data_IF_075585828188
#
_entry.id   IF_075585828188
#
_cell.length_a   1.000
_cell.length_b   1.000
_cell.length_c   1.000
_cell.angle_alpha   90.00
_cell.angle_beta   90.00
_cell.angle_gamma   90.00
#
_symmetry.space_group_name_H-M   'P 1'
#
loop_
_entity.id
_entity.type
_entity.pdbx_description
1 polymer ?
#
# COMPACT_ATOMS: atom_id res chain seq x y z
N UNK A 1 -11.67 -21.50 3.54
CA UNK A 1 -10.15 -20.67 4.08
C UNK A 1 -10.54 -19.44 2.80
N UNK A 2 -10.27 -18.78 3.50
CA UNK A 2 -10.34 -16.92 2.60
C UNK A 2 -9.02 -17.14 1.95
N UNK A 3 -9.03 -17.05 0.45
CA UNK A 3 -7.81 -17.11 -0.28
C UNK A 3 -6.46 -15.88 0.54
N UNK A 4 -5.30 -16.27 1.30
CA UNK A 4 -4.22 -15.75 1.59
C UNK A 4 -4.04 -14.29 0.74
N UNK A 5 -4.31 -14.06 -0.32
CA UNK A 5 -4.16 -13.08 -1.67
C UNK A 5 -5.21 -12.28 -2.21
N UNK A 6 -4.65 -11.06 -2.35
CA UNK A 6 -5.40 -10.06 -3.03
C UNK A 6 -5.49 -9.98 -4.26
N UNK A 7 -5.86 -10.76 -5.36
CA UNK A 7 -6.16 -10.75 -6.17
C UNK A 7 -6.32 -9.28 -7.13
N UNK A 8 -7.65 -8.80 -7.02
CA UNK A 8 -7.77 -7.54 -7.73
C UNK A 8 -6.88 -6.50 -7.28
N UNK A 9 -6.49 -6.02 -7.84
CA UNK A 9 -5.81 -4.26 -7.94
C UNK A 9 -6.49 -3.17 -7.44
N UNK A 10 -8.18 -3.36 -7.45
CA UNK A 10 -8.99 -2.42 -7.35
C UNK A 10 -9.37 -2.27 -5.38
N UNK A 11 -9.65 -3.55 -5.20
CA UNK A 11 -9.63 -4.47 -3.71
C UNK A 11 -8.50 -3.79 -3.17
N UNK A 12 -6.87 -4.18 -3.24
CA UNK A 12 -6.17 -4.19 -2.55
C UNK A 12 -5.92 -2.88 -1.93
N UNK A 13 -6.24 -1.71 -3.56
CA UNK A 13 -5.81 -0.15 -3.44
C UNK A 13 -7.00 0.66 -2.43
N UNK A 14 -8.02 -0.05 -2.77
CA UNK A 14 -9.35 0.63 -1.32
C UNK A 14 -8.74 -0.18 -0.44
N UNK A 15 -8.44 -1.11 0.02
CA UNK A 15 -8.22 -1.85 1.76
C UNK A 15 -6.71 -0.81 1.95
N UNK A 16 -5.88 -0.55 1.11
CA UNK A 16 -4.68 0.18 1.49
C UNK A 16 -5.09 1.86 1.71
N UNK A 17 -6.47 2.14 0.73
CA UNK A 17 -6.82 3.45 1.08
C UNK A 17 -7.80 3.62 2.43
N UNK A 18 -8.22 2.82 2.78
CA UNK A 18 -9.34 2.64 4.19
C UNK A 18 -8.37 2.75 4.58
N UNK A 19 -7.38 1.79 5.23
CA UNK A 19 -6.18 2.15 5.98
C UNK A 19 -6.09 3.15 6.91
N UNK A 20 -5.80 4.13 5.64
CA UNK A 20 -5.77 5.44 6.56
C UNK A 20 -7.14 6.61 6.72
N UNK A 21 -7.93 5.99 7.00
CA UNK A 21 -9.30 6.33 7.71
C UNK A 21 -10.42 5.64 6.57
N UNK A 22 -11.61 6.20 6.83
CA UNK A 22 -13.02 6.18 6.69
C UNK A 22 -13.24 6.72 5.43
N UNK A 23 -14.34 6.47 4.29
CA UNK A 23 -14.49 7.70 3.31
C UNK A 23 -15.42 6.52 2.54
N UNK A 24 -15.82 7.49 1.06
CA UNK A 24 -16.89 7.41 0.78
C UNK A 24 -16.76 6.74 -0.76
N UNK A 25 -17.41 6.43 -1.70
CA UNK A 25 -17.11 5.66 -2.64
C UNK A 25 -16.76 6.73 -3.72
N UNK A 26 -17.30 7.83 -4.11
CA UNK A 26 -16.19 9.12 -4.37
C UNK A 26 -15.00 9.50 -4.48
N UNK A 27 -15.46 9.35 -2.83
CA UNK A 27 -14.02 10.10 -2.35
C UNK A 27 -12.60 8.83 -2.94
N UNK A 28 -12.74 7.44 -2.69
CA UNK A 28 -11.72 6.45 -2.78
C UNK A 28 -11.59 6.62 -4.41
N UNK A 29 -12.54 6.74 -5.59
CA UNK A 29 -12.61 7.10 -7.32
C UNK A 29 -11.68 8.17 -7.23
N UNK A 30 -11.93 9.21 -6.45
CA UNK A 30 -11.29 10.56 -6.62
C UNK A 30 -9.72 10.54 -6.55
N UNK A 31 -8.96 9.97 -5.10
CA UNK A 31 -8.18 9.76 -4.33
C UNK A 31 -7.13 8.69 -4.92
N UNK A 32 -8.18 7.83 -5.27
CA UNK A 32 -7.26 6.23 -6.37
C UNK A 32 -7.29 6.61 -7.78
N UNK A 33 -7.93 7.31 -8.35
CA UNK A 33 -8.26 7.86 -9.72
C UNK A 33 -8.90 6.51 -10.23
N UNK A 34 -9.52 5.47 -9.71
CA UNK A 34 -10.32 4.28 -9.86
C UNK A 34 -11.95 5.07 -11.00
N UNK A 35 -12.17 4.49 -11.54
CA UNK A 35 -13.75 4.78 -12.59
C UNK A 35 -14.96 4.74 -11.79
N UNK A 36 -15.58 5.17 -11.33
CA UNK A 36 -16.33 5.68 -9.99
C UNK A 36 -17.32 3.76 -10.16
N UNK A 37 -17.45 3.46 -11.35
CA UNK A 37 -18.28 1.46 -11.68
C UNK A 37 -17.34 0.97 -10.96
N UNK A 38 -15.98 0.89 -10.76
CA UNK A 38 -14.57 -0.41 -10.66
C UNK A 38 -14.69 0.30 -9.19
N UNK A 39 -14.81 1.20 -8.66
CA UNK A 39 -14.55 2.02 -7.29
C UNK A 39 -15.84 1.35 -6.19
N UNK A 40 -17.13 1.42 -7.57
CA UNK A 40 -18.40 1.22 -6.45
C UNK A 40 -18.49 -0.91 -6.54
N UNK A 41 -18.19 -1.08 -7.62
CA UNK A 41 -18.19 -3.03 -7.33
C UNK A 41 -17.25 -3.09 -6.41
N UNK A 42 -15.95 -2.84 -6.38
CA UNK A 42 -14.79 -3.34 -5.19
C UNK A 42 -15.32 -3.18 -4.08
N UNK A 43 -15.77 -2.17 -3.91
CA UNK A 43 -16.22 -1.98 -2.20
C UNK A 43 -17.14 -2.43 -1.88
N UNK A 44 -18.42 -2.96 -3.35
CA UNK A 44 -19.44 -4.03 -3.03
C UNK A 44 -19.06 -4.99 -2.48
N UNK A 45 -17.98 -5.73 -3.02
CA UNK A 45 -17.24 -7.05 -2.76
C UNK A 45 -16.65 -6.65 -1.47
N UNK A 46 -15.83 -6.21 -1.03
CA UNK A 46 -15.38 -5.88 -0.43
C UNK A 46 -16.27 -6.02 1.19
N UNK A 47 -17.18 -5.15 0.85
CA UNK A 47 -18.18 -5.57 1.96
C UNK A 47 -19.22 -6.95 2.12
N UNK A 48 -19.06 -7.57 0.81
CA UNK A 48 -19.88 -8.83 0.97
C UNK A 48 -18.65 -10.00 1.25
N UNK A 49 -17.48 -9.51 1.47
CA UNK A 49 -16.13 -10.35 2.07
C UNK A 49 -16.34 -10.38 3.52
N UNK A 50 -17.20 -9.20 4.07
CA UNK A 50 -16.49 -8.36 5.63
C UNK A 50 -15.45 -8.04 6.08
N UNK A 51 -14.78 -7.23 4.84
CA UNK A 51 -13.42 -6.94 5.14
C UNK A 51 -14.00 -5.25 5.20
N UNK A 52 -15.02 -4.69 4.80
CA UNK A 52 -15.02 -3.45 4.75
C UNK A 52 -16.81 -3.15 5.63
N UNK A 53 -17.11 -2.41 6.16
CA UNK A 53 -18.50 -1.94 6.79
C UNK A 53 -18.71 -0.62 6.41
N UNK A 54 -19.75 -0.20 6.14
CA UNK A 54 -20.73 0.70 5.64
C UNK A 54 -20.99 1.48 7.31
N UNK A 55 -21.01 2.61 7.26
CA UNK A 55 -21.97 3.42 8.42
C UNK A 55 -23.02 3.46 8.21
N UNK A 56 -24.03 2.80 9.04
CA UNK A 56 -25.55 3.03 8.51
C UNK A 56 -26.40 3.87 9.49
N UNK A 57 -25.79 5.04 9.71
CA UNK A 57 -26.39 6.19 10.06
C UNK A 57 -26.09 7.04 9.20
N UNK A 58 -25.72 7.06 8.01
CA UNK A 58 -25.75 7.51 6.71
C UNK A 58 -26.92 7.15 5.33
N UNK A 59 -27.18 7.66 4.99
CA UNK A 59 -28.20 7.38 3.84
C UNK A 59 -27.73 6.74 2.58
N UNK A 60 -28.49 6.44 2.09
CA UNK A 60 -27.31 5.18 1.27
C UNK A 60 -26.93 5.48 -0.03
N UNK A 61 -26.86 7.03 0.01
CA UNK A 61 -26.13 7.90 -0.71
C UNK A 61 -24.85 8.99 -0.01
N UNK A 62 -23.64 8.62 -0.18
CA UNK A 62 -22.84 8.93 0.56
C UNK A 62 -22.28 8.50 1.94
N UNK A 63 -22.74 7.35 2.66
CA UNK A 63 -22.13 6.39 3.59
C UNK A 63 -20.71 6.43 3.78
N UNK A 64 -20.09 6.77 4.79
CA UNK A 64 -18.56 6.43 5.21
C UNK A 64 -18.27 4.99 4.90
N UNK A 65 -17.44 4.28 4.53
CA UNK A 65 -17.04 3.16 4.41
C UNK A 65 -15.83 2.91 5.32
N UNK A 66 -15.49 1.85 6.03
CA UNK A 66 -14.72 1.50 7.35
C UNK A 66 -13.98 0.44 6.98
N UNK A 67 -12.26 0.41 7.19
CA UNK A 67 -11.90 -1.19 7.31
C UNK A 67 -12.73 -2.01 8.48
N UNK A 68 -12.72 -3.49 8.40
CA UNK A 68 -12.83 -4.17 9.81
C UNK A 68 -11.70 -4.95 10.02
N UNK A 69 -11.57 -5.22 11.37
CA UNK A 69 -10.39 -5.87 11.50
C UNK A 69 -10.07 -7.06 10.66
N UNK A 70 -11.05 -7.97 9.81
CA UNK A 70 -10.63 -9.00 9.23
C UNK A 70 -10.56 -8.46 7.64
N UNK A 71 -10.88 -7.30 7.47
CA UNK A 71 -9.95 -6.53 5.99
C UNK A 71 -8.76 -6.18 6.72
N UNK A 72 -8.20 -5.90 7.58
CA UNK A 72 -6.99 -5.14 7.85
C UNK A 72 -6.14 -6.15 7.99
N UNK A 73 -6.52 -7.96 8.61
CA UNK A 73 -6.04 -8.44 8.36
C UNK A 73 -5.85 -9.47 7.36
N UNK A 74 -6.60 -9.90 6.21
CA UNK A 74 -6.48 -10.26 4.78
C UNK A 74 -5.62 -9.28 4.34
N UNK A 75 -5.59 -7.63 4.44
CA UNK A 75 -4.21 -7.01 3.31
C UNK A 75 -3.26 -7.12 4.32
N UNK A 76 -3.04 -7.66 5.53
CA UNK A 76 -1.77 -7.99 6.04
C UNK A 76 -1.03 -9.25 5.54
N UNK A 77 -2.07 -10.41 5.43
CA UNK A 77 -1.72 -11.75 4.52
C UNK A 77 -1.40 -11.68 3.23
N UNK A 78 -1.86 -10.73 2.64
CA UNK A 78 -1.48 -10.14 1.02
C UNK A 78 0.29 -9.50 1.26
N UNK A 79 0.60 -8.76 1.88
CA UNK A 79 1.63 -8.00 1.83
C UNK A 79 2.59 -9.16 2.55
N UNK A 80 2.93 -10.23 3.70
CA UNK A 80 3.11 -11.24 3.84
C UNK A 80 3.13 -12.29 2.83
N UNK A 81 2.60 -12.78 1.78
CA UNK A 81 2.66 -13.64 0.97
C UNK A 81 3.58 -13.10 -0.39
N UNK A 82 3.36 -11.45 -0.07
CA UNK A 82 4.33 -10.55 -1.50
C UNK A 82 5.56 -10.37 -0.74
N UNK A 83 6.03 -10.42 0.64
CA UNK A 83 7.22 -10.84 0.97
C UNK A 83 7.60 -12.32 0.87
N UNK A 84 7.27 -13.03 0.90
CA UNK A 84 7.39 -14.46 0.74
C UNK A 84 7.57 -14.70 -0.44
N UNK A 85 7.13 -14.09 -1.23
CA UNK A 85 7.41 -14.15 -3.60
C UNK A 85 8.49 -13.18 -3.27
N UNK A 86 9.04 -12.42 -2.57
CA UNK A 86 10.77 -11.40 -3.24
C UNK A 86 11.39 -11.83 -2.18
N UNK A 87 11.16 -12.55 -0.93
CA UNK A 87 12.04 -12.65 -0.05
C UNK A 87 13.59 -13.28 -0.45
N UNK A 88 13.06 -14.47 -1.48
CA UNK A 88 14.49 -15.29 -2.21
C UNK A 88 15.51 -14.58 -2.49
N UNK A 89 15.52 -13.68 -2.79
CA UNK A 89 16.18 -12.60 -4.13
C UNK A 89 16.06 -11.43 -3.86
N UNK A 90 16.33 -11.18 -2.20
CA UNK A 90 16.67 -9.73 -1.93
C UNK A 90 18.55 -9.72 -2.07
N UNK A 91 18.76 -8.17 -3.07
CA UNK A 91 19.84 -8.20 -3.37
C UNK A 91 20.95 -7.52 -2.23
N UNK A 92 22.14 -8.70 -2.21
CA UNK A 92 23.20 -8.14 -1.17
C UNK A 92 23.24 -6.64 -1.17
N UNK A 93 23.51 -5.96 -0.27
CA UNK A 93 23.58 -4.15 -0.05
C UNK A 93 22.42 -3.33 -0.57
N UNK A 94 21.61 -3.88 -0.26
CA UNK A 94 20.20 -2.96 -0.42
C UNK A 94 19.67 -3.18 0.71
N UNK A 95 19.05 -1.82 1.18
CA UNK A 95 18.44 -1.77 2.53
C UNK A 95 17.02 -2.12 2.55
N UNK A 96 16.49 -1.77 1.62
CA UNK A 96 15.10 -1.64 1.06
C UNK A 96 14.84 -2.49 -0.12
N UNK A 97 13.74 -3.51 -0.56
CA UNK A 97 12.88 -3.59 -1.76
C UNK A 97 11.57 -3.21 -1.83
N UNK A 98 11.18 -2.97 -3.15
CA UNK A 98 10.08 -2.62 -3.44
C UNK A 98 9.15 -3.74 -3.51
N UNK A 99 8.01 -3.90 -2.98
CA UNK A 99 7.07 -5.33 -2.64
C UNK A 99 5.90 -5.24 -3.81
N UNK A 100 5.42 -3.53 -3.49
CA UNK A 100 4.01 -3.08 -4.80
C UNK A 100 4.52 -1.65 -5.00
N UNK A 101 4.36 -1.68 -6.23
CA UNK A 101 4.09 -0.21 -6.67
C UNK A 101 2.42 0.20 -7.02
N UNK A 102 2.04 1.20 -6.30
CA UNK A 102 0.39 0.91 -7.33
C UNK A 102 -0.19 2.48 -7.88
N UNK A 103 0.92 3.24 -8.04
CA UNK A 103 1.09 4.72 -8.08
C UNK A 103 0.69 5.95 -7.24
N UNK A 104 -0.53 5.54 -6.55
CA UNK A 104 -0.52 6.49 -5.37
C UNK A 104 -0.21 6.04 -3.70
N UNK A 105 0.49 4.94 -3.99
CA UNK A 105 1.14 3.85 -2.96
C UNK A 105 2.26 3.27 -3.12
N UNK A 106 3.16 3.13 -2.41
CA UNK A 106 4.21 2.11 -3.08
C UNK A 106 4.58 1.62 -1.55
N UNK A 107 4.64 -0.15 -1.78
CA UNK A 107 4.83 -0.76 -0.29
C UNK A 107 6.44 -1.05 -0.65
N UNK A 108 7.03 -0.75 0.55
CA UNK A 108 8.74 -1.35 0.57
C UNK A 108 8.82 -2.11 1.81
N UNK A 109 9.44 -2.92 1.48
CA UNK A 109 9.89 -4.28 2.20
C UNK A 109 11.43 -3.66 3.06
N UNK A 110 11.43 -3.10 4.39
CA UNK A 110 12.99 -2.73 4.60
C UNK A 110 13.79 -3.84 5.60
N UNK A 111 15.01 -3.93 5.31
CA UNK A 111 15.67 -4.77 6.23
C UNK A 111 16.17 -3.91 7.58
N UNK A 112 16.63 -2.58 7.16
CA UNK A 112 16.55 -1.90 8.25
C UNK A 112 15.95 -0.80 8.62
N UNK A 113 15.56 -0.57 9.64
CA UNK A 113 14.85 0.70 10.59
C UNK A 113 15.59 2.21 9.49
N UNK A 114 14.29 2.27 8.82
CA UNK A 114 14.99 3.78 7.88
C UNK A 114 15.26 5.03 8.99
N UNK A 115 16.31 5.75 8.98
CA UNK A 115 16.44 6.84 10.11
C UNK A 115 15.04 7.76 10.35
N UNK A 116 14.10 8.25 9.10
CA UNK A 116 13.36 8.88 9.05
C UNK A 116 11.86 8.53 8.53
N UNK A 117 11.22 9.38 9.13
CA UNK A 117 9.51 8.74 8.38
C UNK A 117 9.54 9.26 6.58
N UNK A 118 9.83 10.13 5.86
CA UNK A 118 10.24 10.16 4.80
C UNK A 118 11.26 9.54 4.16
N UNK A 119 11.00 8.62 3.01
CA UNK A 119 12.44 8.07 2.77
C UNK A 119 12.06 8.71 0.77
N UNK A 120 13.24 9.71 0.49
CA UNK A 120 13.31 9.91 -0.79
C UNK A 120 13.73 8.90 -1.34
N UNK A 121 12.70 8.61 -2.45
CA UNK A 121 12.18 7.82 -3.61
C UNK A 121 13.03 8.47 -4.76
N UNK A 122 14.12 7.56 -5.26
CA UNK A 122 14.69 8.28 -6.54
C UNK A 122 14.28 8.29 -7.68
N UNK A 123 14.57 9.30 -8.40
CA UNK A 123 13.63 9.67 -9.97
C UNK A 123 14.30 8.56 -10.62
N UNK A 124 13.11 8.39 -12.02
CA UNK A 124 13.81 7.19 -12.46
C UNK A 124 14.42 7.30 -13.55
N UNK A 125 14.61 8.83 -13.80
CA UNK A 125 15.97 9.46 -15.06
C UNK A 125 16.99 9.07 -13.92
N UNK A 126 17.14 9.26 -12.76
CA UNK A 126 18.63 9.17 -11.98
C UNK A 126 19.22 7.30 -11.68
N UNK A 127 18.39 7.02 -11.78
CA UNK A 127 18.19 5.28 -11.94
C UNK A 127 18.86 4.59 -13.44
N UNK A 128 18.61 5.44 -14.31
CA UNK A 128 19.10 4.96 -15.93
C UNK A 128 20.13 5.98 -15.89
N UNK A 129 20.72 7.07 -15.46
CA UNK A 129 21.88 7.50 -15.28
C UNK A 129 23.12 6.46 -14.09
N UNK A 130 23.57 5.48 -14.62
CA UNK A 130 24.18 4.63 -14.05
C UNK A 130 26.05 5.15 -13.74
N UNK A 131 26.11 6.42 -14.47
CA UNK A 131 27.72 7.37 -14.60
C UNK A 131 27.77 8.44 -14.52
N UNK A 132 26.67 9.85 -14.61
CA UNK A 132 26.88 10.91 -15.64
C UNK A 132 26.69 11.71 -14.17
N UNK A 133 28.49 12.18 -13.83
CA UNK A 133 28.41 13.43 -12.38
C UNK A 133 27.10 14.18 -12.56
N UNK A 134 26.45 13.67 -11.28
CA UNK A 134 25.06 14.20 -10.51
C UNK A 134 25.53 15.83 -10.27
N UNK A 135 25.41 17.04 -11.17
CA UNK A 135 25.49 18.10 -11.09
C UNK A 135 23.91 18.46 -10.73
N UNK A 136 23.48 17.98 -9.48
CA UNK A 136 21.84 18.88 -9.18
C UNK A 136 21.97 20.32 -9.01
N UNK A 137 21.65 21.07 -9.86
CA UNK A 137 21.00 22.35 -10.14
C UNK A 137 20.43 23.29 -8.82
N UNK A 138 19.94 22.19 -7.88
CA UNK A 138 18.90 22.66 -6.96
C UNK A 138 17.78 23.02 -6.70
N UNK A 139 17.25 22.89 -8.39
CA UNK A 139 15.74 23.41 -8.34
C UNK A 139 15.21 22.18 -8.76
N UNK A 140 15.27 20.94 -8.96
CA UNK A 140 14.64 19.86 -9.38
C UNK A 140 13.98 18.73 -7.90
N UNK A 141 12.83 19.11 -7.60
CA UNK A 141 12.14 19.09 -5.91
C UNK A 141 12.24 17.49 -6.04
N UNK A 142 12.79 16.78 -5.06
CA UNK A 142 12.62 15.57 -4.65
C UNK A 142 10.83 14.52 -4.60
N UNK A 143 11.18 13.44 -4.79
CA UNK A 143 9.99 12.56 -4.91
C UNK A 143 10.23 12.01 -3.37
N UNK A 144 9.38 12.34 -2.64
CA UNK A 144 8.85 11.55 -0.98
C UNK A 144 8.12 11.01 -1.01
N UNK A 145 8.43 9.45 -0.08
CA UNK A 145 7.30 8.96 0.39
C UNK A 145 7.09 8.71 1.70
N UNK A 146 6.24 8.93 2.41
CA UNK A 146 5.90 9.17 3.67
C UNK A 146 5.85 7.45 4.39
N UNK A 147 6.13 7.07 5.61
CA UNK A 147 6.02 6.02 6.40
C UNK A 147 4.26 6.22 6.81
N UNK A 148 3.17 5.50 6.47
CA UNK A 148 1.89 5.61 6.59
C UNK A 148 2.16 4.92 8.15
N UNK A 149 0.92 4.94 9.09
CA UNK A 149 1.05 4.59 10.40
C UNK A 149 1.88 5.43 11.67
N UNK A 150 1.72 4.30 12.93
CA UNK A 150 2.59 5.02 14.28
C UNK A 150 3.86 4.33 14.18
N UNK A 151 3.80 2.54 13.39
CA UNK A 151 5.07 1.64 13.41
C UNK A 151 5.04 0.94 12.15
N UNK A 152 6.19 0.74 11.70
CA UNK A 152 6.43 -0.45 11.01
C UNK A 152 6.10 -1.66 11.58
N UNK A 153 5.85 -2.42 10.64
CA UNK A 153 5.30 -3.99 10.75
C UNK A 153 6.92 -4.74 10.59
N UNK A 154 7.51 -5.30 11.67
CA UNK A 154 8.51 -6.24 11.36
C UNK A 154 7.89 -7.67 11.32
N UNK A 155 8.50 -8.60 9.87
CA UNK A 155 8.32 -9.76 9.75
C UNK A 155 9.21 -10.58 9.87
N UNK A 156 9.50 -11.65 10.47
CA UNK A 156 10.43 -12.64 10.39
C UNK A 156 10.30 -13.00 9.19
N UNK A 157 11.33 -13.33 8.38
CA UNK A 157 11.71 -14.02 7.29
C UNK A 157 11.80 -15.30 6.96
N UNK A 158 11.98 -16.55 8.38
CA UNK A 158 12.18 -17.66 8.72
C UNK A 158 10.60 -18.37 8.66
N UNK A 159 9.85 -17.52 9.66
CA UNK A 159 8.67 -18.09 9.96
C UNK A 159 7.20 -17.17 9.37
N UNK A 160 7.21 -15.80 8.79
CA UNK A 160 6.33 -14.74 8.03
C UNK A 160 5.44 -14.52 9.33
N UNK A 161 5.70 -14.13 10.67
CA UNK A 161 4.82 -14.21 11.79
C UNK A 161 5.46 -12.71 12.00
N UNK A 162 4.70 -11.79 12.99
CA UNK A 162 5.34 -10.17 13.50
C UNK A 162 6.24 -10.67 14.25
N UNK A 163 6.93 -9.72 14.63
CA UNK A 163 7.90 -9.72 15.80
C UNK A 163 7.83 -8.71 15.98
#
# INVERSE_FOLDING_TARGET
>A
MPTKTIRSRYQRRILDWLLDGGGTVSQASSVLGIAMPHASLAMRQLRELGEVQRDENASIRGAIHRLTPSGAEHLLQDLIERVRKHGTSIPTGTNAVVLSNDNSSVVLGVLVKPPSKLISLPRRAELMEENSGSSSSGKAGGLWAVQRGASIQWISLSTFEPT
#
